data_IF_511199137222
#
_entry.id   IF_511199137222
#
_cell.length_a   1.000
_cell.length_b   1.000
_cell.length_c   1.000
_cell.angle_alpha   90.00
_cell.angle_beta   90.00
_cell.angle_gamma   90.00
#
_symmetry.space_group_name_H-M   'P 1'
#
loop_
_entity.id
_entity.type
_entity.pdbx_description
1 polymer ?
#
# COMPACT_ATOMS: atom_id res chain seq x y z
N UNK A 1 -17.70 -55.07 51.54
CA UNK A 1 -18.08 -56.22 50.41
C UNK A 1 -17.82 -55.53 49.15
N UNK A 2 -16.45 -55.57 48.65
CA UNK A 2 -16.15 -56.65 47.78
C UNK A 2 -17.06 -56.56 45.90
N UNK A 3 -16.94 -56.33 45.18
CA UNK A 3 -15.25 -56.51 44.22
C UNK A 3 -15.04 -55.34 42.89
N UNK A 4 -13.91 -54.80 42.95
CA UNK A 4 -12.93 -55.43 41.79
C UNK A 4 -13.66 -56.01 40.49
N UNK A 5 -13.25 -55.09 39.71
CA UNK A 5 -13.04 -55.38 37.90
C UNK A 5 -12.35 -54.58 37.09
N UNK A 6 -11.32 -54.89 37.23
CA UNK A 6 -10.26 -54.34 36.04
C UNK A 6 -10.10 -54.70 34.79
N UNK A 7 -10.23 -53.64 33.98
CA UNK A 7 -10.51 -53.51 32.09
C UNK A 7 -9.29 -52.43 32.07
N UNK A 8 -8.21 -53.21 31.91
CA UNK A 8 -6.99 -52.91 31.03
C UNK A 8 -7.37 -52.69 29.63
N UNK A 9 -7.96 -51.29 29.02
CA UNK A 9 -7.22 -51.38 27.53
C UNK A 9 -6.11 -51.06 26.86
N UNK A 10 -5.53 -51.62 26.31
CA UNK A 10 -4.38 -51.65 25.42
C UNK A 10 -4.22 -51.51 24.22
N UNK A 11 -4.17 -49.67 24.43
CA UNK A 11 -4.06 -48.91 23.08
C UNK A 11 -3.04 -49.02 22.85
N UNK A 12 -2.28 -49.66 21.45
CA UNK A 12 -1.24 -50.05 20.68
C UNK A 12 -1.31 -48.29 20.11
N UNK A 13 -0.71 -47.36 20.48
CA UNK A 13 0.11 -46.06 19.82
C UNK A 13 1.28 -46.65 18.29
N UNK A 14 0.34 -46.39 17.39
CA UNK A 14 1.08 -46.59 16.39
C UNK A 14 1.62 -45.49 16.30
N UNK A 15 2.70 -45.06 16.23
CA UNK A 15 3.81 -43.84 15.89
C UNK A 15 3.64 -43.60 14.39
N UNK A 16 2.69 -42.63 13.88
CA UNK A 16 2.64 -41.95 12.59
C UNK A 16 3.73 -40.94 12.83
N UNK A 17 4.95 -41.35 12.04
CA UNK A 17 5.54 -40.41 11.60
C UNK A 17 5.00 -39.08 10.36
N UNK A 18 4.14 -38.47 11.45
CA UNK A 18 3.97 -36.89 11.12
C UNK A 18 5.53 -36.40 10.09
N UNK A 19 5.38 -37.09 8.57
CA UNK A 19 6.11 -35.72 7.90
C UNK A 19 5.63 -34.24 7.92
N UNK A 20 6.77 -33.81 8.34
CA UNK A 20 6.64 -32.36 8.38
C UNK A 20 6.40 -32.04 7.10
N UNK A 21 5.46 -30.72 6.85
CA UNK A 21 5.49 -30.16 5.05
C UNK A 21 7.00 -29.65 5.16
N UNK A 22 7.67 -30.32 3.75
CA UNK A 22 8.92 -29.52 3.54
C UNK A 22 8.48 -28.52 3.06
N UNK A 23 9.63 -27.72 3.73
CA UNK A 23 9.71 -25.89 3.64
C UNK A 23 9.73 -25.98 2.07
N UNK A 24 9.31 -25.03 1.38
CA UNK A 24 9.42 -24.88 0.29
C UNK A 24 11.03 -24.85 0.20
N UNK A 25 12.11 -25.47 -1.26
CA UNK A 25 13.24 -24.95 -1.65
C UNK A 25 13.03 -23.23 -1.53
N UNK A 26 14.30 -23.04 -1.13
CA UNK A 26 14.65 -21.52 -0.82
C UNK A 26 14.72 -21.27 -2.30
N UNK A 27 14.57 -20.58 -3.40
CA UNK A 27 14.00 -20.25 -4.67
C UNK A 27 15.74 -19.93 -5.17
N UNK A 28 16.87 -21.04 -5.75
CA UNK A 28 18.24 -20.75 -5.85
C UNK A 28 18.54 -20.21 -7.47
N UNK A 29 16.94 -19.17 -8.01
CA UNK A 29 17.45 -18.35 -9.00
C UNK A 29 16.36 -17.35 -9.14
N UNK A 30 16.77 -16.23 -9.89
CA UNK A 30 16.10 -15.31 -10.27
C UNK A 30 15.04 -15.27 -11.06
N UNK A 31 14.57 -16.41 -11.75
CA UNK A 31 13.66 -16.95 -12.00
C UNK A 31 12.68 -17.13 -10.88
N UNK A 32 13.17 -18.63 -10.45
CA UNK A 32 12.26 -18.97 -9.11
C UNK A 32 11.45 -18.26 -8.83
N UNK A 33 12.63 -16.93 -8.06
CA UNK A 33 12.23 -15.93 -7.19
C UNK A 33 10.99 -14.74 -7.59
N UNK A 34 11.23 -14.55 -9.33
CA UNK A 34 10.02 -13.55 -9.74
C UNK A 34 9.12 -14.71 -10.32
N UNK A 35 8.69 -16.18 -10.06
CA UNK A 35 7.92 -17.05 -9.78
C UNK A 35 6.98 -17.02 -8.53
N UNK A 36 7.88 -16.79 -7.39
CA UNK A 36 7.15 -17.08 -6.29
C UNK A 36 6.67 -16.01 -5.85
N UNK A 37 7.26 -14.77 -6.24
CA UNK A 37 6.68 -13.26 -5.95
C UNK A 37 5.50 -13.16 -6.89
N UNK A 38 5.06 -13.50 -8.30
CA UNK A 38 4.17 -13.53 -8.72
C UNK A 38 2.97 -14.35 -7.97
N UNK A 39 3.08 -15.72 -7.74
CA UNK A 39 2.36 -16.71 -6.90
C UNK A 39 1.68 -16.13 -5.90
N UNK A 40 2.89 -15.35 -4.55
CA UNK A 40 2.59 -14.66 -4.15
C UNK A 40 1.51 -13.54 -3.75
N UNK A 41 1.68 -12.74 -5.03
CA UNK A 41 0.91 -11.96 -5.32
C UNK A 41 -0.60 -12.34 -5.52
N UNK A 42 -0.51 -13.23 -6.55
CA UNK A 42 -1.82 -13.61 -7.01
C UNK A 42 -2.34 -14.41 -6.14
N UNK A 43 -2.12 -15.33 -4.97
CA UNK A 43 -2.55 -15.89 -3.71
C UNK A 43 -3.60 -14.75 -3.09
N UNK A 44 -2.40 -13.45 -2.43
CA UNK A 44 -2.67 -12.32 -1.71
C UNK A 44 -4.01 -12.16 -3.09
N UNK A 45 -4.04 -11.61 -3.96
CA UNK A 45 -5.62 -11.27 -4.76
C UNK A 45 -6.56 -11.96 -4.72
N UNK A 46 -6.50 -13.27 -4.68
CA UNK A 46 -7.51 -13.97 -4.50
C UNK A 46 -8.14 -14.58 -3.12
N UNK A 47 -7.24 -14.33 -2.16
CA UNK A 47 -7.73 -15.23 -0.64
C UNK A 47 -7.95 -13.89 0.50
N UNK A 48 -7.55 -12.76 -0.21
CA UNK A 48 -7.93 -11.62 0.87
C UNK A 48 -9.01 -10.50 0.63
N UNK A 49 -10.27 -10.42 1.44
CA UNK A 49 -11.20 -9.79 1.31
C UNK A 49 -11.55 -8.02 1.92
N UNK A 50 -9.87 -7.69 2.07
CA UNK A 50 -9.64 -6.40 2.39
C UNK A 50 -9.17 -5.56 1.93
N UNK A 51 -8.86 -4.53 1.83
CA UNK A 51 -7.90 -3.39 1.01
C UNK A 51 -6.63 -3.62 0.85
N UNK A 52 -5.98 -5.18 1.47
CA UNK A 52 -4.87 -5.65 1.32
C UNK A 52 -4.55 -6.27 0.11
N UNK A 53 -5.94 -6.85 -0.19
CA UNK A 53 -6.53 -7.80 -1.67
C UNK A 53 -6.04 -6.48 -3.20
N UNK A 54 -5.83 -5.15 -2.67
CA UNK A 54 -6.22 -4.13 -3.50
C UNK A 54 -4.24 -4.00 -3.38
N UNK A 55 -3.38 -3.71 -2.83
CA UNK A 55 -2.28 -3.68 -2.95
C UNK A 55 -1.66 -4.46 -3.78
N UNK A 56 -2.21 -5.48 -3.91
CA UNK A 56 -1.70 -6.62 -4.26
C UNK A 56 -1.78 -6.87 -6.14
N UNK A 57 -3.01 -6.26 -6.15
CA UNK A 57 -3.87 -5.88 -7.46
C UNK A 57 -2.86 -4.72 -8.39
N UNK A 58 -2.63 -3.84 -7.38
CA UNK A 58 -1.99 -2.39 -8.11
C UNK A 58 -0.20 -3.44 -8.36
N UNK A 59 0.45 -3.60 -7.79
CA UNK A 59 1.51 -4.71 -8.09
C UNK A 59 1.68 -5.51 -9.30
N UNK A 60 0.95 -6.11 -9.40
CA UNK A 60 0.72 -7.06 -10.68
C UNK A 60 0.06 -6.05 -11.42
N UNK A 61 -0.88 -4.98 -11.47
CA UNK A 61 -0.74 -4.04 -12.80
C UNK A 61 0.39 -3.30 -13.21
N UNK A 62 1.29 -3.27 -11.96
CA UNK A 62 2.62 -1.90 -12.54
C UNK A 62 3.51 -3.30 -13.07
N UNK A 63 3.50 -4.27 -13.52
CA UNK A 63 4.27 -5.19 -13.92
C UNK A 63 3.47 -6.28 -15.07
N UNK A 64 2.43 -5.45 -15.48
CA UNK A 64 2.05 -5.88 -16.78
C UNK A 64 1.10 -7.20 -17.03
N UNK A 65 0.17 -7.32 -15.54
CA UNK A 65 -0.65 -8.48 -14.79
C UNK A 65 -2.05 -7.87 -15.39
N UNK A 66 -2.36 -6.73 -16.10
CA UNK A 66 -3.83 -6.12 -16.28
C UNK A 66 -4.78 -6.87 -16.21
N UNK A 67 -4.63 -7.63 -17.34
CA UNK A 67 -5.71 -8.54 -17.50
C UNK A 67 -6.34 -9.45 -17.02
N UNK A 68 -5.28 -10.38 -15.98
CA UNK A 68 -5.75 -10.98 -14.53
C UNK A 68 -5.99 -10.64 -13.86
N UNK A 69 -5.72 -9.73 -13.05
CA UNK A 69 -6.37 -8.43 -12.28
C UNK A 69 -7.72 -8.24 -12.53
N UNK A 70 -7.85 -7.63 -13.65
CA UNK A 70 -9.16 -7.24 -14.11
C UNK A 70 -10.47 -8.19 -14.35
N UNK A 71 -9.73 -9.88 -14.97
CA UNK A 71 -10.88 -11.14 -15.42
C UNK A 71 -11.11 -11.11 -13.34
N UNK A 72 -9.68 -11.35 -12.67
CA UNK A 72 -10.53 -11.33 -11.12
C UNK A 72 -11.83 -10.60 -10.60
N UNK A 73 -11.07 -9.33 -10.55
CA UNK A 73 -11.88 -8.33 -10.12
C UNK A 73 -13.31 -8.05 -10.51
N UNK A 74 -13.39 -8.20 -11.48
CA UNK A 74 -14.34 -8.20 -12.60
C UNK A 74 -15.75 -8.71 -12.08
N UNK A 75 -15.40 -10.13 -11.19
CA UNK A 75 -16.24 -11.00 -10.77
C UNK A 75 -16.66 -10.99 -9.58
N UNK A 76 -15.74 -10.27 -9.15
CA UNK A 76 -16.12 -9.78 -7.39
C UNK A 76 -17.44 -9.55 -7.43
N UNK A 77 -18.63 -10.21 -6.47
CA UNK A 77 -19.63 -10.29 -5.78
C UNK A 77 -20.16 -8.84 -5.74
N UNK A 78 -21.84 -8.51 -6.10
CA UNK A 78 -21.96 -7.23 -5.62
C UNK A 78 -22.34 -6.70 -4.54
N UNK A 79 -21.97 -7.31 -3.74
CA UNK A 79 -21.72 -7.30 -2.19
C UNK A 79 -20.63 -6.05 -2.09
N UNK A 80 -19.55 -5.95 -2.95
CA UNK A 80 -18.35 -4.99 -3.00
C UNK A 80 -19.03 -4.03 -3.06
N UNK A 81 -19.63 -3.26 -4.00
CA UNK A 81 -20.48 -2.16 -4.22
C UNK A 81 -21.16 -1.48 -2.86
N UNK A 82 -21.53 -2.51 -1.61
CA UNK A 82 -22.39 -1.92 -0.50
C UNK A 82 -21.09 -1.62 0.38
N UNK A 83 -20.00 -2.20 0.58
CA UNK A 83 -18.67 -2.23 1.70
C UNK A 83 -17.73 -0.81 1.39
N UNK A 84 -18.04 0.23 2.25
CA UNK A 84 -17.08 1.48 2.09
C UNK A 84 -15.96 1.18 1.86
N UNK A 85 -15.07 2.00 1.85
CA UNK A 85 -13.56 2.06 1.11
C UNK A 85 -12.89 0.61 0.68
N UNK A 86 -14.06 -0.48 0.21
CA UNK A 86 -13.60 -1.44 0.09
C UNK A 86 -13.96 -1.33 -1.78
N UNK A 87 -15.43 -1.31 -1.79
CA UNK A 87 -15.40 -0.48 -2.69
C UNK A 87 -14.85 0.04 -3.78
N UNK A 88 -14.40 1.49 -3.83
CA UNK A 88 -13.63 2.48 -3.35
C UNK A 88 -12.08 2.04 -4.94
N UNK A 89 -11.68 1.32 -3.01
CA UNK A 89 -10.19 0.27 -3.86
C UNK A 89 -10.59 -0.59 -5.37
N UNK A 90 -11.56 -1.26 -4.91
CA UNK A 90 -11.60 -2.62 -6.10
C UNK A 90 -11.87 -1.66 -7.44
N UNK A 91 -12.81 -0.96 -7.38
CA UNK A 91 -13.02 0.15 -8.65
C UNK A 91 -11.80 1.38 -8.91
N UNK A 92 -10.90 1.42 -8.33
CA UNK A 92 -9.41 2.00 -8.89
C UNK A 92 -8.46 0.71 -9.20
N UNK A 93 -8.82 -0.35 -8.81
CA UNK A 93 -7.53 -1.55 -9.51
C UNK A 93 -8.73 -1.50 -10.71
N UNK A 94 -9.48 -1.60 -10.64
CA UNK A 94 -10.32 -2.32 -11.92
C UNK A 94 -10.27 -0.78 -13.32
N UNK A 95 -10.62 0.37 -12.49
CA UNK A 95 -10.44 1.38 -13.61
C UNK A 95 -8.77 1.67 -14.10
N UNK A 96 -7.56 1.13 -14.14
CA UNK A 96 -6.43 0.68 -13.75
C UNK A 96 -6.47 0.01 -15.38
N UNK A 97 -6.69 -1.90 -14.34
CA UNK A 97 -6.94 -2.42 -15.25
C UNK A 97 -7.93 -2.93 -16.34
N UNK A 98 -8.71 -1.54 -16.57
CA UNK A 98 -9.63 -1.41 -17.50
C UNK A 98 -9.34 -2.22 -19.26
N UNK A 99 -9.70 -3.37 -19.72
CA UNK A 99 -9.15 -3.17 -21.27
C UNK A 99 -9.65 -2.21 -22.41
N UNK A 100 -10.76 -1.72 -21.99
CA UNK A 100 -10.99 -0.42 -22.48
C UNK A 100 -11.46 0.98 -21.99
N UNK A 101 -11.09 2.23 -22.94
CA UNK A 101 -11.07 3.00 -22.37
C UNK A 101 -12.69 3.54 -21.86
N UNK A 102 -13.79 2.98 -22.22
CA UNK A 102 -15.23 3.09 -22.04
C UNK A 102 -15.08 2.04 -20.33
N UNK A 103 -14.64 0.92 -19.84
CA UNK A 103 -15.07 0.43 -18.85
C UNK A 103 -13.93 1.19 -18.08
N UNK A 104 -13.14 1.80 -18.33
CA UNK A 104 -12.09 2.43 -17.66
C UNK A 104 -13.10 4.07 -17.04
N UNK A 105 -13.31 4.24 -17.78
CA UNK A 105 -14.56 5.76 -17.33
C UNK A 105 -15.43 5.38 -16.63
N UNK A 106 -16.14 4.08 -16.68
CA UNK A 106 -17.38 3.51 -16.04
C UNK A 106 -16.89 3.35 -14.53
N UNK A 107 -15.33 3.23 -13.74
CA UNK A 107 -14.95 2.39 -13.13
C UNK A 107 -14.59 3.94 -12.28
N UNK A 108 -14.06 4.99 -13.14
CA UNK A 108 -13.83 6.43 -12.95
C UNK A 108 -14.77 7.32 -12.20
N UNK A 109 -16.07 6.89 -13.09
CA UNK A 109 -17.30 7.54 -13.00
C UNK A 109 -17.90 7.33 -11.37
N UNK A 110 -17.72 5.75 -11.07
CA UNK A 110 -18.47 5.62 -9.87
C UNK A 110 -17.24 5.97 -8.72
N UNK A 111 -16.05 6.03 -8.81
CA UNK A 111 -15.26 6.49 -7.38
C UNK A 111 -15.79 8.51 -7.62
N UNK A 112 -15.92 8.81 -8.86
CA UNK A 112 -16.30 10.31 -8.70
C UNK A 112 -17.15 10.21 -8.16
N UNK A 113 -18.45 10.16 -8.28
CA UNK A 113 -19.70 10.04 -7.76
C UNK A 113 -19.71 9.81 -6.07
N UNK A 114 -18.78 9.16 -5.69
CA UNK A 114 -18.78 9.03 -4.47
C UNK A 114 -18.07 10.20 -3.71
N UNK A 115 -17.08 10.98 -4.84
CA UNK A 115 -15.91 11.90 -3.94
C UNK A 115 -16.79 13.17 -4.18
N UNK A 116 -17.63 13.06 -4.99
CA UNK A 116 -18.82 14.50 -5.37
C UNK A 116 -20.00 14.27 -3.94
N UNK A 117 -20.16 13.22 -3.70
CA UNK A 117 -21.25 12.87 -2.40
C UNK A 117 -21.17 13.41 -1.04
N UNK A 118 -21.84 14.56 -0.58
CA UNK A 118 -21.60 14.52 0.97
C UNK A 118 -21.89 13.46 1.77
N UNK A 119 -21.05 13.52 2.78
CA UNK A 119 -21.44 12.73 3.84
C UNK A 119 -21.36 10.98 3.98
N UNK A 120 -20.81 10.86 2.40
CA UNK A 120 -20.59 9.11 2.57
C UNK A 120 -19.31 8.58 3.18
N UNK A 121 -19.44 7.83 3.64
CA UNK A 121 -18.17 7.46 4.81
C UNK A 121 -16.86 6.95 4.09
N UNK A 122 -16.62 6.65 2.72
CA UNK A 122 -15.57 6.26 1.40
C UNK A 122 -15.04 7.57 1.04
N UNK A 123 -15.60 8.79 1.17
CA UNK A 123 -16.02 9.38 0.79
C UNK A 123 -14.09 10.50 0.49
N UNK A 124 -13.33 10.42 1.50
CA UNK A 124 -11.93 10.63 1.72
C UNK A 124 -11.50 9.51 1.13
N UNK A 125 -11.57 8.20 0.49
CA UNK A 125 -10.91 7.62 -0.18
C UNK A 125 -10.77 7.36 -1.51
N UNK A 126 -12.45 7.78 -2.20
CA UNK A 126 -12.72 7.83 -2.82
C UNK A 126 -12.22 9.51 -3.96
N UNK A 127 -11.72 10.62 -3.34
CA UNK A 127 -10.76 11.27 -3.71
C UNK A 127 -10.06 11.48 -3.32
N UNK A 128 -8.99 10.65 -2.55
CA UNK A 128 -7.58 9.96 -3.03
C UNK A 128 -6.98 8.87 -4.03
N UNK A 129 -8.34 8.52 -4.29
CA UNK A 129 -8.64 7.58 -5.32
C UNK A 129 -8.45 8.33 -6.97
N UNK A 130 -9.27 9.39 -6.75
CA UNK A 130 -8.97 9.92 -8.18
C UNK A 130 -8.07 10.85 -7.91
N UNK A 131 -7.09 11.65 -7.11
CA UNK A 131 -5.87 11.90 -7.30
C UNK A 131 -4.70 10.98 -7.68
N UNK A 132 -4.98 9.78 -6.89
CA UNK A 132 -4.23 8.51 -7.53
C UNK A 132 -4.35 7.71 -9.22
N UNK A 133 -5.54 7.98 -9.33
CA UNK A 133 -6.00 7.81 -10.95
C UNK A 133 -5.29 9.04 -12.06
N UNK A 134 -4.99 10.11 -11.55
CA UNK A 134 -4.53 11.37 -12.34
C UNK A 134 -6.02 12.08 -13.40
N UNK A 135 -7.57 11.32 -12.47
CA UNK A 135 -8.51 11.74 -13.28
C UNK A 135 -8.80 13.42 -12.87
N UNK A 136 -9.26 13.77 -13.98
CA UNK A 136 -9.44 15.28 -13.67
C UNK A 136 -11.04 15.14 -13.28
N UNK A 137 -11.44 15.59 -11.97
CA UNK A 137 -12.87 15.97 -11.87
C UNK A 137 -13.60 16.69 -12.20
N UNK A 138 -15.21 16.56 -12.67
CA UNK A 138 -16.28 16.95 -13.77
C UNK A 138 -15.92 18.32 -13.42
N UNK A 139 -16.54 19.36 -14.17
CA UNK A 139 -16.04 20.78 -14.14
C UNK A 139 -17.32 21.52 -12.66
N UNK A 140 -18.60 20.50 -13.06
CA UNK A 140 -19.50 20.69 -12.10
C UNK A 140 -19.40 20.67 -10.61
N UNK A 141 -18.80 19.70 -10.43
CA UNK A 141 -17.97 19.19 -9.05
C UNK A 141 -16.45 19.92 -8.47
N UNK A 142 -15.80 20.76 -8.93
CA UNK A 142 -14.93 21.62 -9.13
C UNK A 142 -14.93 22.52 -7.73
N UNK A 143 -16.75 23.15 -8.01
CA UNK A 143 -16.83 23.98 -6.69
C UNK A 143 -17.03 23.34 -5.43
N UNK A 144 -17.81 22.12 -5.71
CA UNK A 144 -17.91 20.97 -4.50
C UNK A 144 -17.02 20.65 -3.48
N UNK A 145 -15.82 20.46 -4.45
CA UNK A 145 -14.33 19.90 -3.96
C UNK A 145 -13.81 21.32 -3.35
N UNK A 146 -13.60 22.27 -3.78
CA UNK A 146 -12.72 23.14 -3.33
C UNK A 146 -13.66 23.86 -2.42
N UNK A 147 -15.15 23.93 -2.08
CA UNK A 147 -15.78 24.30 -0.73
C UNK A 147 -15.60 23.30 0.26
N UNK A 148 -15.60 21.49 -0.03
CA UNK A 148 -15.11 20.64 0.87
C UNK A 148 -13.75 21.26 1.51
N UNK A 149 -12.75 21.46 1.06
CA UNK A 149 -11.28 21.63 1.18
C UNK A 149 -11.38 22.75 1.91
N UNK A 150 -12.41 23.62 1.98
CA UNK A 150 -12.26 24.64 3.55
C UNK A 150 -12.75 24.42 5.05
N UNK A 151 -13.19 23.31 4.27
CA UNK A 151 -14.51 23.53 5.85
C UNK A 151 -13.74 21.42 6.41
N UNK A 152 -12.92 20.82 5.56
CA UNK A 152 -13.06 19.58 5.88
C UNK A 152 -11.67 19.94 6.99
N UNK A 153 -11.57 18.58 7.71
CA UNK A 153 -10.20 18.70 8.81
C UNK A 153 -9.26 18.32 8.03
N UNK A 154 -8.05 18.94 8.38
CA UNK A 154 -6.23 19.81 7.62
C UNK A 154 -6.39 18.23 6.73
N UNK A 155 -6.44 16.80 7.66
CA UNK A 155 -6.04 15.51 7.22
C UNK A 155 -6.85 15.30 6.03
N UNK A 156 -7.90 15.83 5.95
CA UNK A 156 -8.99 15.32 4.61
C UNK A 156 -8.35 16.16 3.41
N UNK A 157 -8.09 17.49 3.57
CA UNK A 157 -8.22 18.60 2.83
C UNK A 157 -6.82 17.86 2.04
N UNK A 158 -5.60 17.31 2.52
CA UNK A 158 -4.59 17.20 1.78
C UNK A 158 -4.65 16.89 0.86
N UNK A 159 -5.57 15.34 0.74
CA UNK A 159 -6.75 14.58 -0.68
C UNK A 159 -7.28 15.30 -0.96
N UNK A 160 -8.23 16.12 -1.05
CA UNK A 160 -8.93 17.07 -1.55
C UNK A 160 -7.88 17.87 -2.63
N UNK A 161 -7.26 18.56 -2.18
CA UNK A 161 -6.58 19.35 -3.04
C UNK A 161 -5.26 18.64 -3.90
N UNK A 162 -5.34 17.73 -3.25
CA UNK A 162 -4.19 16.82 -4.69
C UNK A 162 -5.08 16.39 -5.71
N UNK A 163 -6.44 16.16 -5.27
CA UNK A 163 -7.32 16.00 -6.25
C UNK A 163 -7.53 16.90 -7.38
N UNK A 164 -7.58 18.38 -6.56
CA UNK A 164 -7.68 19.36 -7.31
C UNK A 164 -6.35 20.11 -8.02
N UNK A 165 -5.63 19.16 -7.94
CA UNK A 165 -4.42 19.40 -8.78
C UNK A 165 -4.25 18.98 -10.06
N UNK A 166 -4.94 17.99 -10.22
CA UNK A 166 -5.24 17.49 -11.67
C UNK A 166 -6.29 18.61 -12.41
N UNK A 167 -6.73 19.77 -12.23
CA UNK A 167 -7.31 20.83 -12.90
C UNK A 167 -6.55 21.44 -13.03
N UNK A 168 -6.24 22.38 -11.63
CA UNK A 168 -5.01 23.16 -12.00
C UNK A 168 -4.15 22.81 -10.57
N UNK A 169 -2.75 23.03 -10.45
CA UNK A 169 -1.86 23.06 -9.53
C UNK A 169 -2.01 24.20 -8.83
N UNK A 170 -1.68 24.80 -7.36
CA UNK A 170 -1.66 25.92 -6.84
C UNK A 170 -0.39 26.48 -7.51
N UNK A 171 -0.25 27.71 -7.06
CA UNK A 171 0.51 28.85 -7.25
C UNK A 171 2.13 28.38 -6.42
N UNK A 172 1.95 28.22 -5.40
CA UNK A 172 2.71 27.88 -4.14
C UNK A 172 2.88 26.44 -3.36
N UNK A 173 2.83 25.02 -4.51
CA UNK A 173 2.50 23.69 -3.83
C UNK A 173 3.51 23.36 -2.56
N UNK A 174 4.40 24.05 -2.60
CA UNK A 174 6.23 23.53 -1.95
C UNK A 174 5.41 24.43 -0.71
N UNK A 175 4.78 25.80 -0.06
CA UNK A 175 4.70 26.36 0.78
C UNK A 175 3.27 25.15 1.42
N UNK A 176 2.59 24.96 0.86
CA UNK A 176 1.28 23.90 1.08
C UNK A 176 1.62 22.78 1.71
N UNK A 177 2.70 22.30 1.13
CA UNK A 177 3.16 20.89 1.49
C UNK A 177 4.05 21.02 2.71
N UNK A 178 4.84 21.86 2.41
CA UNK A 178 5.62 22.25 3.99
C UNK A 178 4.69 22.59 5.63
N UNK A 179 3.61 23.42 5.02
CA UNK A 179 2.79 23.68 5.84
C UNK A 179 1.99 22.24 6.71
N UNK A 180 1.57 22.04 5.72
CA UNK A 180 0.71 20.21 6.35
C UNK A 180 1.92 19.46 7.07
N UNK A 181 3.13 19.34 6.50
CA UNK A 181 4.36 18.59 6.95
C UNK A 181 5.06 19.28 8.61
N UNK A 182 4.38 20.21 9.09
CA UNK A 182 4.68 21.15 10.26
C UNK A 182 3.13 21.17 11.16
N UNK A 183 2.16 20.12 10.29
CA UNK A 183 1.23 20.36 11.29
C UNK A 183 1.01 20.01 12.21
N UNK A 184 0.50 20.06 13.08
CA UNK A 184 0.49 19.38 15.07
C UNK A 184 -0.35 17.89 14.51
N UNK A 185 -1.13 17.93 13.82
CA UNK A 185 -2.23 16.52 13.07
C UNK A 185 -0.31 15.39 12.92
N UNK A 186 -0.80 14.40 12.92
CA UNK A 186 0.15 13.17 12.86
C UNK A 186 -0.53 13.07 11.52
N UNK A 187 -1.62 12.70 11.37
CA UNK A 187 -2.67 11.89 10.38
C UNK A 187 -2.38 13.18 8.74
N UNK A 188 -2.20 14.13 9.10
CA UNK A 188 -1.77 15.29 8.26
C UNK A 188 -0.33 15.21 7.86
N UNK A 189 0.11 15.42 8.86
CA UNK A 189 1.65 15.18 8.96
C UNK A 189 2.35 13.65 7.48
N UNK A 190 1.52 12.78 7.80
CA UNK A 190 1.99 11.58 6.98
C UNK A 190 1.13 11.31 6.27
N UNK A 191 0.10 12.27 5.31
CA UNK A 191 -1.06 12.44 4.11
C UNK A 191 0.15 13.51 3.68
N UNK A 192 0.85 14.29 4.05
CA UNK A 192 1.38 15.30 3.19
C UNK A 192 2.95 14.90 3.08
N UNK A 193 3.62 14.02 3.65
CA UNK A 193 4.82 13.20 3.69
C UNK A 193 4.59 11.83 2.08
N UNK A 194 2.92 11.67 2.40
CA UNK A 194 3.09 10.65 1.66
C UNK A 194 2.78 11.26 -0.02
N UNK A 195 2.36 11.96 0.10
CA UNK A 195 1.91 12.63 -1.40
C UNK A 195 3.15 13.03 -2.09
N UNK A 196 4.04 13.69 -1.29
CA UNK A 196 4.96 14.09 -2.02
C UNK A 196 5.93 12.80 -3.08
N UNK A 197 5.55 11.81 -2.86
CA UNK A 197 5.93 10.41 -4.07
C UNK A 197 5.18 10.56 -5.02
N UNK A 198 4.10 11.22 -4.99
CA UNK A 198 3.52 11.51 -6.24
C UNK A 198 3.79 12.79 -7.07
N UNK A 199 4.19 13.84 -6.16
CA UNK A 199 3.88 15.35 -7.02
C UNK A 199 5.07 16.16 -6.65
N UNK A 200 6.06 15.23 -6.11
CA UNK A 200 7.41 15.81 -5.98
C UNK A 200 7.49 16.43 -4.50
N UNK A 201 8.70 16.99 -4.07
CA UNK A 201 8.91 17.91 -2.83
C UNK A 201 9.38 19.05 -3.23
N UNK A 202 8.65 20.48 -4.09
CA UNK A 202 9.27 21.44 -4.06
C UNK A 202 9.41 22.54 -3.01
N UNK A 203 10.47 23.15 -3.34
CA UNK A 203 10.89 23.85 -2.34
C UNK A 203 9.90 24.92 -1.46
N UNK A 204 9.29 25.11 -0.46
CA UNK A 204 10.16 24.57 0.76
C UNK A 204 10.03 23.12 1.51
N UNK A 205 9.12 22.35 0.42
CA UNK A 205 8.77 21.16 1.00
C UNK A 205 9.88 19.96 1.30
N UNK A 206 10.59 20.08 0.06
CA UNK A 206 11.63 19.18 0.25
C UNK A 206 12.58 19.63 1.64
N UNK A 207 13.14 20.60 2.01
CA UNK A 207 13.81 21.01 3.31
C UNK A 207 12.67 20.47 4.72
N UNK A 208 11.39 20.92 4.29
CA UNK A 208 10.14 20.51 5.77
C UNK A 208 10.54 19.02 5.53
N UNK A 209 10.80 17.70 4.47
CA UNK A 209 10.23 16.87 4.53
C UNK A 209 11.49 15.94 5.47
N UNK A 210 12.87 16.37 4.78
CA UNK A 210 13.80 16.31 5.61
C UNK A 210 13.86 16.71 7.11
N UNK A 211 13.76 17.72 7.35
CA UNK A 211 13.48 17.90 8.78
C UNK A 211 12.31 17.24 9.72
N UNK A 212 11.37 16.83 9.26
CA UNK A 212 10.63 15.63 9.61
C UNK A 212 10.80 13.87 9.51
N UNK A 213 11.80 14.13 8.48
CA UNK A 213 12.45 12.70 8.41
C UNK A 213 13.38 12.91 9.94
N UNK A 214 14.48 13.93 9.82
CA UNK A 214 14.89 14.08 10.54
C UNK A 214 14.83 14.04 12.29
N UNK A 215 14.08 14.36 12.76
CA UNK A 215 13.10 14.69 13.98
C UNK A 215 12.67 13.17 13.89
N UNK A 216 12.36 12.52 13.45
CA UNK A 216 11.72 10.99 13.54
C UNK A 216 11.86 10.18 13.80
N UNK A 217 11.88 9.29 15.34
CA UNK A 217 12.83 8.07 16.27
C UNK A 217 11.32 7.36 16.36
N UNK A 218 10.06 7.22 16.07
CA UNK A 218 9.09 6.24 15.92
C UNK A 218 9.49 5.11 15.00
N UNK A 219 8.63 3.76 15.28
CA UNK A 219 9.10 2.78 14.37
C UNK A 219 7.51 2.00 13.82
N UNK A 220 6.71 3.14 13.82
CA UNK A 220 5.38 3.07 13.01
C UNK A 220 5.17 3.39 11.81
N UNK A 221 3.26 3.09 11.32
CA UNK A 221 3.57 3.17 10.09
C UNK A 221 3.81 4.97 9.46
N UNK A 222 3.21 5.60 10.84
CA UNK A 222 3.90 7.08 9.97
C UNK A 222 5.16 7.70 9.96
N UNK A 223 5.73 7.26 10.74
CA UNK A 223 7.50 7.12 10.64
C UNK A 223 7.75 6.44 9.52
N UNK A 224 7.09 4.78 9.21
CA UNK A 224 8.03 4.23 8.06
C UNK A 224 7.75 5.08 6.94
N UNK A 225 6.15 5.82 6.61
CA UNK A 225 5.77 6.73 5.50
C UNK A 225 6.43 8.22 4.86
N UNK A 226 7.05 8.87 6.35
CA UNK A 226 8.34 9.75 6.18
C UNK A 226 9.33 9.37 5.95
N UNK A 227 10.12 8.89 6.67
CA UNK A 227 11.18 8.11 6.44
C UNK A 227 11.90 7.73 4.39
N UNK A 228 10.34 6.92 4.45
CA UNK A 228 10.49 6.95 2.91
C UNK A 228 10.34 7.65 2.07
N UNK A 229 9.42 8.23 2.22
CA UNK A 229 9.28 9.66 1.19
C UNK A 229 10.64 10.89 1.10
N UNK A 230 11.10 10.96 2.29
CA UNK A 230 12.41 11.52 2.66
C UNK A 230 13.46 10.37 1.40
N UNK A 231 13.41 9.87 2.16
CA UNK A 231 14.76 8.69 1.10
C UNK A 231 14.56 8.62 -0.40
N UNK A 232 13.43 8.72 -0.57
CA UNK A 232 12.89 8.80 -1.98
C UNK A 232 13.10 10.00 -2.53
N UNK A 233 12.95 10.78 -2.01
CA UNK A 233 13.35 12.20 -2.52
C UNK A 233 14.79 12.90 -2.69
N UNK A 234 15.78 12.23 -1.74
CA UNK A 234 16.88 12.47 -2.11
C UNK A 234 17.72 11.46 -1.01
N UNK A 235 18.08 10.44 -1.97
CA UNK A 235 18.69 9.34 -1.49
C UNK A 235 20.13 9.34 -1.00
N UNK A 236 20.91 10.73 -1.36
CA UNK A 236 21.92 11.36 -0.73
C UNK A 236 22.29 12.19 -0.01
N UNK A 237 20.98 12.41 0.72
CA UNK A 237 21.12 13.70 1.57
C UNK A 237 22.00 12.85 2.97
N UNK A 238 22.57 13.91 3.46
CA UNK A 238 23.75 13.69 4.56
C UNK A 238 23.27 12.86 5.54
N UNK A 239 21.82 12.49 5.54
CA UNK A 239 21.35 11.54 6.91
C UNK A 239 20.61 10.68 5.99
N UNK A 240 20.61 10.46 5.28
CA UNK A 240 19.83 9.72 4.17
C UNK A 240 20.50 8.22 4.73
N UNK A 241 21.60 8.03 5.03
CA UNK A 241 22.01 6.68 5.73
C UNK A 241 21.26 5.85 7.33
N UNK A 242 21.29 7.40 7.74
CA UNK A 242 20.41 7.17 9.14
C UNK A 242 18.91 6.82 8.77
N UNK A 243 18.14 7.16 7.96
CA UNK A 243 17.04 7.12 7.66
C UNK A 243 17.05 5.64 6.89
N UNK A 244 17.94 5.06 6.03
CA UNK A 244 17.96 3.56 5.53
C UNK A 244 18.20 2.70 6.73
N UNK A 245 19.56 2.97 7.85
CA UNK A 245 19.14 1.93 8.44
C UNK A 245 17.52 1.77 9.27
N UNK A 246 17.15 2.70 9.93
CA UNK A 246 15.77 2.92 10.56
C UNK A 246 15.07 2.63 9.80
N UNK A 247 14.40 2.45 8.90
CA UNK A 247 13.54 1.69 7.74
C UNK A 247 14.07 0.36 7.71
N UNK A 248 15.15 -0.21 7.04
CA UNK A 248 15.81 -1.46 7.58
C UNK A 248 15.15 -1.89 8.69
N UNK A 249 15.43 -1.65 9.51
CA UNK A 249 14.66 -1.58 11.33
C UNK A 249 13.07 -2.33 10.86
N UNK A 250 12.99 -1.44 9.85
CA UNK A 250 11.36 -1.67 10.67
C UNK A 250 10.57 -3.00 9.54
N UNK A 251 12.13 -3.41 7.94
CA UNK A 251 11.03 -4.51 7.76
C UNK A 251 11.74 -5.77 8.40
N UNK A 252 12.33 -5.81 9.58
CA UNK A 252 12.28 -6.91 10.38
C UNK A 252 11.76 -6.89 11.76
N UNK A 253 10.83 -5.65 11.70
CA UNK A 253 9.59 -5.29 13.05
C UNK A 253 8.33 -6.03 13.02
N UNK A 254 7.64 -5.56 14.11
CA UNK A 254 6.59 -6.13 14.30
C UNK A 254 5.12 -5.32 13.56
N UNK A 255 5.49 -4.35 13.33
CA UNK A 255 4.28 -3.77 12.62
C UNK A 255 4.02 -3.74 11.20
N UNK A 256 3.10 -4.71 10.17
CA UNK A 256 3.13 -5.19 9.02
C UNK A 256 3.07 -3.58 8.20
N UNK A 257 2.10 -2.40 8.46
CA UNK A 257 2.29 -1.45 7.43
C UNK A 257 3.35 -0.90 7.68
N UNK A 258 4.27 -0.78 9.24
CA UNK A 258 5.72 0.33 8.36
C UNK A 258 6.38 -0.61 7.92
N UNK A 259 6.19 -2.01 7.87
CA UNK A 259 7.19 -2.98 6.80
C UNK A 259 6.76 -2.81 5.49
N UNK A 260 5.35 -2.63 5.27
CA UNK A 260 5.03 -2.43 3.86
C UNK A 260 5.67 -1.18 3.26
N UNK A 261 5.55 0.18 4.40
CA UNK A 261 5.76 1.24 3.27
C UNK A 261 7.26 1.06 3.49
N UNK A 262 7.99 0.99 4.75
CA UNK A 262 10.16 1.33 4.76
C UNK A 262 10.29 -0.03 3.56
N UNK A 263 10.28 -1.11 2.99
CA UNK A 263 10.12 -2.13 1.85
C UNK A 263 10.10 -1.26 0.57
N UNK A 264 9.07 -0.29 0.10
CA UNK A 264 8.83 0.50 -0.38
C UNK A 264 9.71 2.10 -0.69
N UNK A 265 9.76 2.09 0.48
CA UNK A 265 10.91 3.34 0.35
C UNK A 265 12.19 3.12 -0.14
N UNK A 266 12.72 1.66 0.12
CA UNK A 266 14.27 1.14 0.54
C UNK A 266 14.09 0.28 -0.90
N UNK A 267 13.32 -0.33 -1.79
CA UNK A 267 13.48 -1.03 -2.78
C UNK A 267 13.90 -0.82 -4.32
N UNK A 268 13.94 1.21 -4.36
CA UNK A 268 14.91 1.81 -5.41
C UNK A 268 16.15 1.38 -5.20
N UNK A 269 16.48 1.45 -3.84
CA UNK A 269 17.80 1.32 -3.48
C UNK A 269 18.61 -0.03 -3.07
N UNK A 270 17.80 -1.23 -3.13
CA UNK A 270 18.11 -2.19 -2.84
C UNK A 270 19.30 -3.14 -4.17
N UNK A 271 19.87 -4.03 -4.08
CA UNK A 271 20.29 -4.71 -4.89
C UNK A 271 20.13 -6.38 -4.38
N UNK A 272 20.65 -7.34 -5.70
CA UNK A 272 20.51 -8.64 -5.16
C UNK A 272 20.82 -9.24 -4.10
N UNK A 273 22.02 -8.56 -3.70
CA UNK A 273 22.15 -9.01 -2.18
C UNK A 273 21.39 -8.79 -0.47
N UNK A 274 20.61 -7.61 -0.90
CA UNK A 274 19.29 -7.21 -0.06
C UNK A 274 18.44 -8.08 -0.18
N UNK A 275 18.23 -8.82 -0.51
CA UNK A 275 16.96 -10.49 -1.26
C UNK A 275 17.34 -10.86 0.17
N UNK A 276 18.05 -11.02 0.76
CA UNK A 276 18.11 -12.38 1.73
C UNK A 276 17.58 -12.33 2.52
N UNK A 277 17.31 -10.84 3.72
CA UNK A 277 16.50 -10.65 4.60
C UNK A 277 14.74 -10.59 3.84
N UNK A 278 14.64 -10.55 2.68
CA UNK A 278 13.41 -9.83 2.11
C UNK A 278 12.51 -11.19 2.14
N UNK A 279 13.08 -12.52 0.81
CA UNK A 279 12.80 -13.70 0.43
C UNK A 279 11.73 -14.29 1.84
N UNK A 280 12.39 -14.78 3.19
CA UNK A 280 11.50 -15.17 3.73
C UNK A 280 10.41 -14.32 4.49
N UNK A 281 9.97 -12.96 3.47
CA UNK A 281 8.64 -12.36 4.27
C UNK A 281 7.55 -12.55 2.91
N UNK A 282 8.51 -13.57 2.36
CA UNK A 282 6.84 -13.89 0.99
C UNK A 282 5.59 -14.90 2.22
N UNK A 283 6.46 -15.51 2.82
CA UNK A 283 5.42 -16.37 3.92
C UNK A 283 5.46 -16.03 5.33
N UNK A 284 5.20 -14.58 5.24
CA UNK A 284 4.61 -13.62 6.22
C UNK A 284 3.38 -13.70 6.18
N UNK A 285 2.83 -13.95 7.85
CA UNK A 285 1.44 -13.94 8.28
C UNK A 285 0.50 -12.63 7.69
N UNK A 286 1.19 -11.45 7.90
CA UNK A 286 0.01 -10.61 7.58
C UNK A 286 0.42 -10.19 5.64
N UNK A 287 -0.87 -10.15 5.00
CA UNK A 287 -0.65 -10.10 3.10
C UNK A 287 0.29 -9.01 2.85
N UNK A 288 -0.01 -7.56 3.81
CA UNK A 288 0.21 -6.64 3.23
C UNK A 288 2.45 -6.91 3.26
N UNK A 289 2.99 -7.33 3.95
CA UNK A 289 4.24 -7.88 4.61
C UNK A 289 4.62 -8.47 2.88
N UNK A 290 4.18 -9.49 2.52
CA UNK A 290 3.81 -10.57 1.96
C UNK A 290 4.24 -9.60 0.46
N UNK A 291 3.01 -8.68 0.23
CA UNK A 291 2.74 -8.23 -1.13
C UNK A 291 4.28 -6.83 -0.88
N UNK A 292 4.73 -6.62 -0.03
CA UNK A 292 5.87 -5.45 -0.21
C UNK A 292 7.25 -6.44 -0.34
N UNK A 293 7.17 -7.46 0.47
CA UNK A 293 8.28 -8.36 -0.38
C UNK A 293 8.34 -8.95 -1.61
N UNK A 294 7.36 -9.31 -2.38
CA UNK A 294 6.79 -9.59 -3.63
C UNK A 294 7.05 -8.64 -4.76
N UNK A 295 6.79 -7.43 -4.31
CA UNK A 295 7.39 -6.31 -4.94
C UNK A 295 8.98 -5.92 -5.15
N UNK A 296 9.47 -6.05 -4.05
CA UNK A 296 10.91 -5.32 -3.86
C UNK A 296 11.55 -6.83 -5.07
N UNK A 297 11.15 -8.09 -4.70
CA UNK A 297 12.19 -9.09 -5.03
C UNK A 297 11.74 -8.40 -6.82
N UNK A 298 10.32 -8.56 -7.49
CA UNK A 298 10.10 -8.00 -8.89
C UNK A 298 11.11 -6.91 -9.29
N UNK A 299 10.77 -6.17 -8.35
CA UNK A 299 11.72 -4.82 -8.82
C UNK A 299 13.33 -5.02 -9.01
N UNK A 300 13.66 -5.89 -8.05
CA UNK A 300 15.08 -6.08 -8.26
C UNK A 300 15.60 -7.58 -9.27
N UNK A 301 14.47 -8.46 -9.66
CA UNK A 301 14.41 -9.49 -10.70
C UNK A 301 14.40 -8.92 -12.30
N UNK A 302 13.38 -8.31 -12.11
CA UNK A 302 13.06 -7.66 -13.63
C UNK A 302 13.69 -6.14 -14.24
N UNK A 303 14.42 -5.41 -13.72
CA UNK A 303 14.94 -4.19 -14.05
C UNK A 303 16.04 -4.77 -14.78
#
# INVERSE_FOLDING_TARGET
>A
MRYLCFLTCLALFTTACQHAPSSPPIADTAADLTQAAFATLTEVLESETSTKQIHAAEVLIAHGRSDEVYAWLSRAPAQVDHTPIHRVVVWRALARSAPSAAERTMWQNKILTIAGTPDLPDRVHAIESVAKLGVEPPAEWVPILKRWALVAPEREQVFIRWALWQVAPPDNPGQLLAAWMNSADEITRLRAAYITRWLGAPEPAATTLVDLANRTTASDQIAAIVLASAYLQDPAAPNALRWRTQLEAMVVGADPAATYHALQGLMPSYTPQDLAPVIPLLQHADADVRVAAAWTILHITQR
#
